data_IF_111324298023
#
_entry.id   IF_111324298023
#
_cell.length_a   1.000
_cell.length_b   1.000
_cell.length_c   1.000
_cell.angle_alpha   90.00
_cell.angle_beta   90.00
_cell.angle_gamma   90.00
#
_symmetry.space_group_name_H-M   'P 1'
#
loop_
_entity.id
_entity.type
_entity.pdbx_description
1 polymer ?
#
# COMPACT_ATOMS: atom_id res chain seq x y z
N UNK A 1 15.44 -27.05 9.09
CA UNK A 1 14.21 -27.65 9.00
C UNK A 1 13.53 -27.14 8.26
N UNK A 2 13.49 -27.40 6.92
CA UNK A 2 12.57 -27.42 5.70
C UNK A 2 11.03 -28.06 6.14
N UNK A 3 9.96 -27.18 5.81
CA UNK A 3 8.87 -27.75 6.24
C UNK A 3 8.52 -28.91 5.50
N UNK A 4 7.84 -30.07 5.55
CA UNK A 4 7.94 -31.08 5.22
C UNK A 4 7.41 -30.61 3.93
N UNK A 5 7.59 -31.72 2.66
CA UNK A 5 7.19 -30.81 1.26
C UNK A 5 5.41 -31.00 1.16
N UNK A 6 4.67 -29.80 1.08
CA UNK A 6 3.38 -29.43 1.10
C UNK A 6 3.21 -30.19 0.30
N UNK A 7 2.02 -31.31 0.25
CA UNK A 7 1.48 -32.18 -0.54
C UNK A 7 0.43 -31.23 -1.69
N UNK A 8 0.89 -30.87 -2.64
CA UNK A 8 0.57 -29.84 -3.32
C UNK A 8 -0.96 -30.92 -4.32
N UNK A 9 -1.93 -30.09 -4.24
CA UNK A 9 -2.97 -30.45 -4.80
C UNK A 9 -3.43 -29.98 -5.90
N UNK A 10 -3.67 -30.40 -7.57
CA UNK A 10 -4.19 -30.19 -8.61
C UNK A 10 -5.54 -29.60 -8.26
N UNK A 11 -6.04 -28.22 -8.57
CA UNK A 11 -7.49 -28.07 -8.51
C UNK A 11 -7.80 -27.31 -10.22
N UNK A 12 -8.76 -27.78 -10.66
CA UNK A 12 -9.42 -27.72 -11.85
C UNK A 12 -10.17 -26.21 -11.37
N UNK A 13 -9.31 -24.76 -11.90
CA UNK A 13 -10.47 -23.49 -12.15
C UNK A 13 -11.37 -23.54 -12.85
N UNK A 14 -12.91 -23.33 -12.65
CA UNK A 14 -13.52 -23.09 -13.85
C UNK A 14 -13.60 -21.50 -14.50
N UNK A 15 -13.18 -21.01 -15.51
CA UNK A 15 -13.23 -19.34 -16.16
C UNK A 15 -14.10 -19.61 -17.05
N UNK A 16 -15.31 -19.94 -16.96
CA UNK A 16 -16.61 -19.53 -18.22
C UNK A 16 -16.13 -20.47 -18.76
N UNK A 17 -16.09 -21.90 -18.94
CA UNK A 17 -16.13 -23.06 -19.70
C UNK A 17 -14.41 -23.46 -19.94
N UNK A 18 -13.33 -22.26 -19.57
CA UNK A 18 -11.40 -22.79 -19.68
C UNK A 18 -11.29 -23.74 -18.03
N UNK A 19 -11.02 -24.49 -18.51
CA UNK A 19 -10.60 -25.28 -17.33
C UNK A 19 -9.24 -25.37 -17.23
N UNK A 20 -8.63 -24.31 -16.06
CA UNK A 20 -7.20 -24.33 -15.81
C UNK A 20 -6.61 -24.56 -14.50
N UNK A 21 -5.70 -25.66 -14.61
CA UNK A 21 -5.57 -26.63 -13.73
C UNK A 21 -4.57 -25.51 -12.49
N UNK A 22 -4.57 -25.39 -11.61
CA UNK A 22 -3.55 -24.81 -10.57
C UNK A 22 -3.55 -25.31 -9.23
N UNK A 23 -2.34 -25.28 -8.81
CA UNK A 23 -1.51 -25.91 -8.03
C UNK A 23 -2.00 -25.19 -6.14
N UNK A 24 -2.84 -26.13 -5.61
CA UNK A 24 -3.50 -25.39 -3.95
C UNK A 24 -2.37 -26.56 -3.06
N UNK A 25 -1.66 -25.79 -1.71
CA UNK A 25 -1.58 -26.39 -0.76
C UNK A 25 -2.40 -27.31 -0.55
N UNK A 26 -2.68 -28.42 -0.54
CA UNK A 26 -3.07 -30.13 0.43
C UNK A 26 -3.21 -29.33 2.13
N UNK A 27 -2.58 -28.77 2.36
CA UNK A 27 -1.97 -28.07 3.93
C UNK A 27 -2.77 -26.90 4.16
N UNK A 28 -3.69 -26.34 3.94
CA UNK A 28 -4.46 -25.06 3.83
C UNK A 28 -6.10 -25.63 4.48
N UNK A 29 -5.56 -24.69 5.97
CA UNK A 29 -6.79 -25.00 6.94
C UNK A 29 -8.35 -24.30 6.56
N UNK A 30 -9.08 -24.71 5.97
CA UNK A 30 -10.36 -24.13 5.66
C UNK A 30 -11.44 -24.29 7.12
N UNK A 31 -12.02 -23.47 7.30
CA UNK A 31 -13.00 -23.53 8.44
C UNK A 31 -14.41 -24.68 7.96
N UNK A 32 -14.92 -25.21 9.32
CA UNK A 32 -16.22 -25.98 8.93
C UNK A 32 -16.96 -25.61 8.02
N UNK A 33 -17.45 -24.36 7.52
CA UNK A 33 -17.85 -24.02 6.30
C UNK A 33 -17.26 -24.03 4.86
N UNK A 34 -15.62 -24.53 5.40
CA UNK A 34 -15.17 -24.56 3.75
C UNK A 34 -14.56 -23.17 3.40
N UNK A 35 -14.42 -22.61 4.42
CA UNK A 35 -13.87 -20.93 3.97
C UNK A 35 -12.37 -20.89 4.60
N UNK A 36 -11.69 -19.80 4.43
CA UNK A 36 -10.67 -19.21 4.67
C UNK A 36 -10.36 -17.90 4.49
N UNK A 37 -9.38 -16.97 5.22
CA UNK A 37 -9.88 -15.50 5.40
C UNK A 37 -8.94 -15.42 4.34
N UNK A 38 -8.65 -14.13 3.44
CA UNK A 38 -8.03 -13.63 2.23
C UNK A 38 -7.44 -11.91 2.95
N UNK A 39 -6.47 -11.66 3.34
CA UNK A 39 -6.47 -10.19 3.48
C UNK A 39 -5.71 -9.82 2.28
N UNK A 40 -6.32 -8.63 1.93
CA UNK A 40 -5.95 -8.16 0.65
C UNK A 40 -5.12 -6.67 0.40
N UNK A 41 -3.66 -6.61 0.45
CA UNK A 41 -2.70 -5.64 0.87
C UNK A 41 -2.25 -5.12 -0.69
N UNK A 42 -2.73 -3.87 -0.86
CA UNK A 42 -1.92 -3.05 -2.23
C UNK A 42 -0.41 -3.20 -2.08
N UNK A 43 0.19 -3.27 -3.51
CA UNK A 43 1.03 -4.09 -3.84
C UNK A 43 2.46 -2.99 -3.73
N UNK A 44 1.76 -1.85 -4.15
CA UNK A 44 2.66 -0.71 -3.86
C UNK A 44 3.05 0.71 -2.45
N UNK A 45 2.06 1.17 -1.69
CA UNK A 45 2.19 1.21 -0.64
C UNK A 45 1.75 0.34 0.49
N UNK A 46 1.63 -0.72 0.41
CA UNK A 46 1.65 -1.88 1.59
C UNK A 46 0.53 -1.43 2.71
N UNK A 47 -0.72 -0.90 2.09
CA UNK A 47 -2.07 -0.68 3.40
C UNK A 47 -2.86 -2.02 3.01
N UNK A 48 -3.56 -2.42 3.97
CA UNK A 48 -4.13 -3.61 4.00
C UNK A 48 -5.58 -2.81 3.26
N UNK A 49 -6.16 -3.17 2.35
CA UNK A 49 -6.97 -2.93 1.14
C UNK A 49 -8.52 -3.56 1.84
N UNK A 50 -8.83 -4.68 2.24
CA UNK A 50 -10.15 -5.31 2.76
C UNK A 50 -9.79 -6.94 3.15
N UNK A 51 -10.35 -7.43 4.16
CA UNK A 51 -10.41 -8.55 4.42
C UNK A 51 -11.82 -9.59 4.20
N UNK A 52 -11.77 -10.79 3.27
CA UNK A 52 -13.01 -11.62 2.96
C UNK A 52 -12.88 -12.52 3.18
N UNK A 53 -13.37 -13.23 2.28
CA UNK A 53 -12.97 -14.99 2.72
C UNK A 53 -13.47 -15.75 1.53
N UNK A 54 -12.53 -16.89 1.27
CA UNK A 54 -12.79 -17.84 0.17
C UNK A 54 -12.99 -19.06 0.29
N UNK A 55 -13.39 -19.31 -0.58
CA UNK A 55 -13.62 -21.25 -0.83
C UNK A 55 -12.48 -21.68 -1.42
N UNK A 56 -12.55 -22.95 -1.74
CA UNK A 56 -11.36 -23.33 -2.46
C UNK A 56 -11.69 -23.11 -3.91
N UNK A 57 -13.38 -23.00 -4.78
CA UNK A 57 -13.42 -22.36 -5.85
C UNK A 57 -12.98 -21.08 -6.23
N UNK A 58 -13.04 -20.19 -4.98
CA UNK A 58 -12.75 -18.65 -5.39
C UNK A 58 -11.12 -18.52 -5.35
N UNK A 59 -10.36 -19.84 -4.53
CA UNK A 59 -8.78 -19.57 -4.36
C UNK A 59 -8.58 -20.24 -5.44
N UNK A 60 -8.81 -20.97 -6.50
CA UNK A 60 -8.02 -21.58 -7.17
C UNK A 60 -8.59 -20.74 -8.50
N UNK A 61 -9.86 -20.12 -8.90
CA UNK A 61 -10.17 -18.85 -9.65
C UNK A 61 -9.09 -17.74 -9.36
N UNK A 62 -8.95 -17.61 -8.23
CA UNK A 62 -7.88 -16.15 -8.40
C UNK A 62 -6.70 -16.50 -8.65
N UNK A 63 -6.07 -17.97 -8.12
CA UNK A 63 -4.60 -18.49 -8.86
C UNK A 63 -4.68 -18.36 -10.43
N UNK A 64 -5.81 -18.82 -11.06
CA UNK A 64 -5.97 -19.14 -12.43
C UNK A 64 -6.18 -17.81 -13.03
N UNK A 65 -6.85 -17.09 -12.67
CA UNK A 65 -6.94 -15.77 -13.67
C UNK A 65 -5.97 -14.89 -13.45
N UNK A 66 -5.34 -14.76 -11.78
CA UNK A 66 -4.42 -13.44 -11.60
C UNK A 66 -5.70 -12.15 -11.06
N UNK A 67 -6.84 -12.39 -10.76
CA UNK A 67 -7.95 -11.49 -10.36
C UNK A 67 -8.47 -11.98 -9.12
N UNK A 68 -8.96 -10.95 -7.78
CA UNK A 68 -9.34 -11.79 -7.01
C UNK A 68 -10.58 -12.09 -7.50
N UNK A 69 -10.78 -13.07 -6.60
CA UNK A 69 -12.16 -14.01 -6.39
C UNK A 69 -12.43 -14.39 -4.97
N UNK A 70 -13.76 -14.06 -4.42
CA UNK A 70 -14.13 -14.52 -3.18
C UNK A 70 -15.18 -15.58 -3.24
N UNK A 71 -15.65 -15.86 -1.57
CA UNK A 71 -17.28 -16.12 -1.72
C UNK A 71 -17.60 -15.48 -0.84
N UNK A 72 -19.16 -14.72 -1.32
CA UNK A 72 -19.38 -14.41 -0.22
C UNK A 72 -20.41 -14.71 0.44
N UNK A 73 -20.46 -15.01 2.20
CA UNK A 73 -20.74 -15.44 3.24
C UNK A 73 -22.38 -15.10 3.03
N UNK A 74 -22.79 -14.05 2.53
CA UNK A 74 -24.47 -13.58 2.87
C UNK A 74 -25.21 -14.40 1.78
N UNK A 75 -24.20 -14.07 0.23
CA UNK A 75 -25.00 -14.67 -0.97
C UNK A 75 -24.54 -15.86 -1.08
N UNK A 76 -24.26 -16.59 -0.42
CA UNK A 76 -23.07 -17.91 -0.51
C UNK A 76 -23.23 -17.85 -2.20
N UNK A 77 -22.68 -16.83 -2.76
CA UNK A 77 -22.28 -17.60 -4.38
C UNK A 77 -20.49 -16.73 -4.64
N UNK A 78 -20.19 -16.99 -5.35
CA UNK A 78 -18.82 -16.54 -6.04
C UNK A 78 -19.08 -14.61 -6.37
N UNK A 79 -17.72 -14.47 -5.80
CA UNK A 79 -18.12 -12.96 -6.35
C UNK A 79 -16.64 -12.52 -6.89
N UNK A 80 -16.65 -12.07 -8.14
CA UNK A 80 -15.32 -11.18 -8.95
C UNK A 80 -15.48 -9.58 -8.12
N UNK A 81 -14.29 -9.86 -7.74
CA UNK A 81 -14.00 -7.86 -7.18
C UNK A 81 -13.87 -7.28 -8.32
N UNK A 82 -14.62 -5.92 -8.65
CA UNK A 82 -14.68 -5.45 -9.29
C UNK A 82 -15.74 -5.51 -11.10
N UNK A 83 -16.22 -6.88 -10.40
CA UNK A 83 -17.29 -7.25 -11.93
C UNK A 83 -18.18 -6.11 -12.35
N UNK A 84 -18.90 -5.90 -11.04
CA UNK A 84 -19.63 -4.72 -11.32
C UNK A 84 -19.12 -3.30 -11.44
N UNK A 85 -18.05 -2.86 -10.15
CA UNK A 85 -17.69 -1.18 -10.30
C UNK A 85 -16.72 -1.24 -11.21
N UNK A 86 -16.06 -1.71 -11.85
CA UNK A 86 -14.76 -1.88 -13.01
C UNK A 86 -13.32 -1.30 -11.54
N UNK A 87 -13.78 -1.77 -10.20
CA UNK A 87 -12.97 -1.53 -9.32
C UNK A 87 -12.07 -3.26 -9.04
N UNK A 88 -11.07 -3.66 -9.99
CA UNK A 88 -10.75 -4.99 -10.17
C UNK A 88 -9.21 -4.92 -9.24
N UNK A 89 -8.81 -5.81 -8.75
CA UNK A 89 -7.76 -6.08 -7.98
C UNK A 89 -6.37 -7.26 -9.18
N UNK A 90 -5.85 -6.51 -9.00
CA UNK A 90 -4.92 -7.57 -10.25
C UNK A 90 -3.88 -8.64 -9.19
N UNK A 91 -3.95 -9.87 -8.90
CA UNK A 91 -2.83 -10.30 -7.91
C UNK A 91 -1.19 -10.15 -8.42
N UNK A 92 -0.42 -9.63 -7.46
CA UNK A 92 0.54 -9.54 -7.93
C UNK A 92 1.62 -10.62 -7.09
N UNK A 93 1.53 -11.11 -5.51
CA UNK A 93 2.22 -12.76 -4.83
C UNK A 93 0.65 -12.66 -3.71
N UNK A 94 0.89 -13.92 -3.76
CA UNK A 94 -0.42 -14.61 -2.91
C UNK A 94 0.32 -15.62 -1.80
N UNK A 95 0.55 -15.58 -0.39
CA UNK A 95 1.04 -16.37 0.44
C UNK A 95 -0.34 -16.70 1.89
N UNK A 96 0.29 -17.97 2.25
CA UNK A 96 -0.63 -18.28 3.32
C UNK A 96 0.57 -18.18 5.00
N UNK A 97 -0.23 -17.92 5.92
CA UNK A 97 0.39 -17.88 7.13
C UNK A 97 1.24 -19.39 7.73
N UNK A 98 1.52 -18.94 8.70
CA UNK A 98 2.64 -20.54 9.58
C UNK A 98 1.99 -21.80 9.57
N UNK A 99 0.44 -21.58 10.36
CA UNK A 99 -0.26 -22.68 10.22
C UNK A 99 -0.93 -22.27 9.50
N UNK A 100 -1.30 -21.99 8.20
CA UNK A 100 -1.89 -21.64 7.17
C UNK A 100 -3.57 -21.75 6.80
N UNK A 101 -3.83 -21.60 7.96
CA UNK A 101 -5.50 -20.78 7.93
C UNK A 101 -5.67 -19.66 7.53
N UNK A 102 -4.16 -18.76 6.96
CA UNK A 102 -5.21 -17.07 6.56
C UNK A 102 -4.49 -16.93 5.02
N UNK A 103 -4.94 -16.47 4.22
CA UNK A 103 -3.81 -15.88 2.85
C UNK A 103 -3.79 -14.33 2.91
N UNK A 104 -2.39 -14.09 2.58
CA UNK A 104 -2.13 -13.01 2.04
C UNK A 104 -1.78 -12.09 0.56
N UNK A 105 -2.83 -11.69 0.41
CA UNK A 105 -2.57 -11.62 -0.87
C UNK A 105 -1.97 -9.81 -1.33
N UNK A 106 -1.14 -9.98 -2.27
CA UNK A 106 -0.45 -8.19 -2.36
C UNK A 106 -0.88 -8.09 -4.01
N UNK A 107 -1.93 -7.18 -3.86
CA UNK A 107 -2.29 -6.89 -5.37
C UNK A 107 -2.02 -5.44 -6.13
N UNK A 108 -2.66 -5.14 -7.15
CA UNK A 108 -2.60 -4.02 -7.75
C UNK A 108 -4.28 -3.60 -8.37
N UNK A 109 -4.35 -2.55 -7.32
CA UNK A 109 -5.76 -2.28 -6.73
C UNK A 109 -5.98 -0.66 -8.13
N UNK A 110 -7.10 -1.52 -8.51
CA UNK A 110 -7.62 -0.32 -9.65
C UNK A 110 -8.98 0.57 -9.07
N UNK A 111 -9.33 1.55 -8.88
CA UNK A 111 -9.95 2.63 -8.45
C UNK A 111 -10.06 2.12 -6.83
N UNK A 112 -11.06 2.50 -6.30
CA UNK A 112 -11.55 2.08 -4.31
C UNK A 112 -11.84 0.41 -4.48
N UNK A 113 -10.88 -0.01 -3.28
CA UNK A 113 -11.36 -1.28 -2.80
C UNK A 113 -12.84 -1.31 -2.36
N UNK A 114 -12.75 -0.29 -1.45
CA UNK A 114 -14.34 -0.29 -0.73
C UNK A 114 -15.73 0.33 -1.58
N UNK A 115 -16.50 -0.68 -1.27
CA UNK A 115 -17.96 -0.04 -1.82
C UNK A 115 -18.20 1.26 -1.22
N UNK A 116 -18.16 2.15 -0.04
CA UNK A 116 -17.63 3.68 -0.15
C UNK A 116 -17.19 4.30 -0.93
N UNK A 117 -16.51 3.90 -2.00
CA UNK A 117 -15.64 4.67 -2.60
C UNK A 117 -13.90 5.24 -1.63
N UNK A 118 -13.76 4.70 -0.89
CA UNK A 118 -12.60 4.94 -0.12
C UNK A 118 -11.61 4.05 -0.33
N UNK A 119 -10.27 4.10 -0.38
CA UNK A 119 -9.55 2.90 -0.89
C UNK A 119 -9.32 2.03 -0.66
N UNK A 120 -9.17 2.02 0.72
CA UNK A 120 -9.10 0.80 1.80
C UNK A 120 -10.33 0.79 2.37
N UNK A 121 -11.49 -0.62 2.71
CA UNK A 121 -12.02 -0.87 4.08
C UNK A 121 -11.86 -0.23 5.36
N UNK A 122 -10.06 0.02 5.58
CA UNK A 122 -10.19 -0.02 7.11
C UNK A 122 -9.84 1.45 7.32
N UNK A 123 -11.20 2.24 6.57
CA UNK A 123 -10.57 3.90 6.78
C UNK A 123 -11.67 4.47 8.11
N UNK A 124 -11.82 3.33 8.97
CA UNK A 124 -12.37 3.47 10.45
C UNK A 124 -11.26 3.39 10.91
N UNK A 125 -11.66 4.10 12.23
CA UNK A 125 -10.12 4.34 13.14
C UNK A 125 -10.80 3.76 14.91
N UNK A 126 -10.67 2.94 15.43
CA UNK A 126 -10.48 2.59 16.76
C UNK A 126 -9.36 3.89 17.42
N UNK A 127 -10.13 4.61 18.37
CA UNK A 127 -9.08 5.37 19.21
C UNK A 127 -8.42 4.38 20.32
N UNK A 128 -7.12 4.50 20.48
CA UNK A 128 -6.31 3.43 21.33
C UNK A 128 -5.80 4.24 22.29
N UNK A 129 -6.37 4.18 23.83
CA UNK A 129 -6.58 4.83 24.97
C UNK A 129 -4.77 3.77 25.70
N UNK A 130 -4.40 4.83 25.43
CA UNK A 130 -2.98 5.20 25.94
C UNK A 130 -2.64 4.80 27.71
N UNK A 131 -2.70 3.45 28.23
CA UNK A 131 -2.45 3.94 29.67
C UNK A 131 -1.46 4.83 30.17
N UNK A 132 -2.69 5.42 30.89
CA UNK A 132 -2.37 7.12 31.60
C UNK A 132 -0.84 6.42 32.49
N UNK A 133 0.38 6.76 32.09
CA UNK A 133 1.44 6.27 33.33
C UNK A 133 0.69 6.93 34.50
N UNK A 134 1.14 5.84 35.43
CA UNK A 134 0.52 6.13 36.96
C UNK A 134 1.81 6.85 37.41
N UNK A 135 1.88 7.89 37.46
CA UNK A 135 2.59 8.41 38.31
C UNK A 135 1.78 9.81 39.10
N UNK A 136 1.11 9.63 40.25
CA UNK A 136 1.17 10.27 41.41
C UNK A 136 2.22 11.11 41.68
N UNK A 137 2.01 12.50 41.61
CA UNK A 137 2.87 13.05 42.47
C UNK A 137 3.79 14.25 41.20
N UNK A 138 3.40 15.47 40.96
CA UNK A 138 4.00 16.33 41.23
C UNK A 138 3.55 17.35 40.72
N UNK A 139 3.33 18.48 41.46
CA UNK A 139 2.18 20.06 41.69
C UNK A 139 2.27 20.53 40.54
N UNK A 140 1.18 21.11 40.15
CA UNK A 140 0.94 22.82 39.44
C UNK A 140 2.48 23.48 40.35
N UNK A 141 2.99 24.15 38.81
CA UNK A 141 3.34 25.27 38.56
C UNK A 141 4.39 25.67 37.38
N UNK A 142 3.33 26.72 37.04
CA UNK A 142 4.65 27.11 35.73
C UNK A 142 4.71 26.67 34.27
N UNK A 143 4.14 28.26 33.88
CA UNK A 143 4.11 27.75 31.87
C UNK A 143 5.06 27.61 31.28
N UNK A 144 4.90 26.88 29.74
CA UNK A 144 5.98 26.25 29.16
C UNK A 144 5.70 25.26 28.14
N UNK A 145 5.22 25.82 26.64
CA UNK A 145 5.30 25.22 25.75
C UNK A 145 5.82 23.37 25.64
N UNK A 146 5.49 22.73 25.94
CA UNK A 146 6.28 21.40 25.15
C UNK A 146 5.31 20.47 24.83
N UNK A 147 4.99 19.96 23.05
CA UNK A 147 4.35 19.00 22.70
C UNK A 147 4.57 17.75 22.81
N UNK A 148 3.76 16.36 23.33
CA UNK A 148 4.11 14.98 23.48
C UNK A 148 4.40 14.52 22.39
N UNK A 149 5.56 14.69 21.29
CA UNK A 149 6.06 14.41 20.02
C UNK A 149 5.97 12.61 20.33
N UNK A 150 6.21 12.08 21.34
CA UNK A 150 6.54 10.57 21.36
C UNK A 150 5.59 9.36 20.95
N UNK A 151 4.00 9.74 20.90
CA UNK A 151 2.64 8.90 19.91
C UNK A 151 2.29 8.63 18.74
N UNK A 152 2.77 10.02 17.95
CA UNK A 152 2.56 10.04 16.91
C UNK A 152 3.40 9.33 15.82
N UNK A 153 4.52 8.82 15.93
CA UNK A 153 5.83 8.27 15.42
C UNK A 153 5.57 6.57 14.84
N UNK A 154 4.77 6.06 15.23
CA UNK A 154 4.62 4.40 14.64
C UNK A 154 3.21 4.65 13.65
N UNK A 155 2.32 5.35 12.82
CA UNK A 155 2.04 6.05 11.54
C UNK A 155 2.43 6.92 10.54
N UNK A 156 3.47 7.09 10.82
CA UNK A 156 4.04 7.83 9.57
C UNK A 156 4.97 6.96 8.75
N UNK A 157 4.55 6.32 7.95
CA UNK A 157 5.55 5.43 6.79
C UNK A 157 5.56 6.26 5.89
N UNK A 158 6.63 6.26 5.61
CA UNK A 158 7.12 7.49 4.35
C UNK A 158 6.43 6.76 2.90
N UNK A 159 6.45 5.72 3.06
CA UNK A 159 5.92 5.03 1.60
C UNK A 159 4.63 5.20 1.02
N UNK A 160 3.88 5.50 2.72
CA UNK A 160 2.42 6.06 2.42
C UNK A 160 2.20 7.40 2.53
N UNK A 161 3.12 8.32 3.32
CA UNK A 161 2.93 9.54 2.59
C UNK A 161 3.32 10.08 1.25
N UNK A 162 4.38 9.29 1.01
CA UNK A 162 4.77 9.87 -0.33
C UNK A 162 3.58 9.41 -1.51
N UNK A 163 2.31 7.95 -1.42
CA UNK A 163 1.40 8.05 -2.11
C UNK A 163 0.25 8.38 -2.07
N UNK A 164 0.20 9.26 -0.89
CA UNK A 164 -0.74 9.94 -0.83
C UNK A 164 -0.63 11.50 -1.08
N UNK A 165 0.57 12.08 -1.15
CA UNK A 165 1.07 12.94 -1.78
C UNK A 165 1.10 13.24 -3.36
N UNK A 166 1.24 11.87 -3.77
CA UNK A 166 1.97 11.63 -5.35
C UNK A 166 -0.03 11.89 -5.62
N UNK A 167 -0.90 10.79 -4.98
CA UNK A 167 -2.57 11.03 -5.49
C UNK A 167 -3.00 12.33 -5.60
N UNK A 168 -2.55 13.15 -4.70
CA UNK A 168 -3.15 14.56 -4.30
C UNK A 168 -2.35 15.76 -4.98
N UNK A 169 -0.85 15.44 -5.72
CA UNK A 169 -0.56 16.51 -6.61
C UNK A 169 -0.58 15.58 -8.15
N UNK A 170 -1.54 14.44 -8.47
CA UNK A 170 -2.43 14.17 -9.72
C UNK A 170 -3.44 14.24 -9.59
N UNK A 171 -3.91 14.60 -8.34
CA UNK A 171 -5.38 15.46 -8.85
C UNK A 171 -5.30 16.91 -8.91
N UNK A 172 -4.51 17.73 -8.49
CA UNK A 172 -4.24 18.57 -8.70
C UNK A 172 -3.73 19.07 -10.13
N UNK A 173 -3.21 18.05 -11.34
CA UNK A 173 -2.65 18.16 -12.12
C UNK A 173 -4.21 18.04 -12.99
N UNK A 174 -4.95 17.44 -12.87
CA UNK A 174 -6.27 17.20 -13.67
C UNK A 174 -7.20 18.66 -13.42
N UNK A 175 -7.15 18.84 -11.98
CA UNK A 175 -8.09 19.83 -11.69
C UNK A 175 -8.05 21.36 -11.51
N UNK A 176 -6.63 21.60 -11.48
CA UNK A 176 -6.02 22.61 -11.35
C UNK A 176 -7.01 23.68 -10.70
N UNK A 177 -6.87 23.63 -9.16
CA UNK A 177 -7.42 24.56 -8.49
C UNK A 177 -6.77 25.88 -8.44
N UNK A 178 -7.37 27.16 -7.92
CA UNK A 178 -6.87 28.36 -8.84
C UNK A 178 -6.42 28.56 -6.47
N UNK A 179 -5.02 28.74 -6.74
CA UNK A 179 -4.19 29.41 -5.62
C UNK A 179 -3.09 28.29 -5.30
N UNK A 180 -3.48 27.07 -5.62
CA UNK A 180 -3.07 25.99 -5.37
C UNK A 180 -1.19 25.97 -6.19
N UNK A 181 -0.49 25.88 -5.66
CA UNK A 181 1.25 25.87 -5.74
C UNK A 181 1.46 25.12 -6.94
N UNK A 182 0.90 23.66 -6.72
CA UNK A 182 1.24 22.51 -7.35
C UNK A 182 0.45 22.61 -9.01
N UNK A 183 -0.94 23.46 -8.66
CA UNK A 183 -1.51 24.11 -10.29
C UNK A 183 -0.48 25.10 -11.16
N UNK A 184 0.16 25.86 -10.29
CA UNK A 184 0.56 27.06 -10.71
C UNK A 184 2.59 25.99 -11.53
N UNK A 185 2.81 24.96 -10.74
CA UNK A 185 4.20 24.24 -10.99
C UNK A 185 3.68 23.61 -12.50
N UNK A 186 2.94 23.15 -12.80
CA UNK A 186 2.36 22.34 -13.73
C UNK A 186 1.55 23.53 -14.68
N UNK A 187 1.76 24.94 -14.77
CA UNK A 187 0.79 26.11 -15.16
C UNK A 187 2.16 26.57 -16.15
N UNK A 188 2.83 27.07 -15.51
CA UNK A 188 4.64 26.95 -15.72
C UNK A 188 5.04 25.97 -16.33
N UNK A 189 4.95 24.37 -16.71
CA UNK A 189 5.38 23.28 -17.26
C UNK A 189 7.00 23.24 -16.90
N UNK A 190 7.35 22.48 -17.77
CA UNK A 190 8.46 21.30 -17.35
C UNK A 190 9.69 21.97 -16.73
N UNK A 191 9.92 23.35 -17.54
CA UNK A 191 11.12 24.04 -17.23
C UNK A 191 11.24 24.28 -15.33
N UNK A 192 9.92 24.65 -15.05
CA UNK A 192 9.75 25.52 -13.92
C UNK A 192 10.19 24.15 -12.74
N UNK A 193 9.55 23.22 -13.52
CA UNK A 193 9.39 21.99 -12.51
C UNK A 193 11.06 21.59 -12.29
N UNK A 194 11.73 21.57 -13.29
CA UNK A 194 12.78 20.96 -13.41
C UNK A 194 13.99 22.08 -12.46
N UNK A 195 13.40 23.33 -12.58
CA UNK A 195 14.34 24.62 -11.66
C UNK A 195 13.86 24.11 -10.75
N UNK A 196 12.89 24.00 -10.02
CA UNK A 196 12.42 23.54 -8.77
C UNK A 196 13.66 22.14 -7.83
N UNK A 197 13.43 21.30 -8.52
CA UNK A 197 14.13 20.05 -8.42
C UNK A 197 15.81 20.30 -8.16
N UNK A 198 16.41 21.35 -9.30
CA UNK A 198 17.39 21.49 -9.06
C UNK A 198 17.78 22.00 -7.99
N UNK A 199 17.08 23.46 -7.83
CA UNK A 199 17.12 24.00 -6.39
C UNK A 199 16.78 23.08 -5.03
N UNK A 200 16.09 22.28 -4.96
CA UNK A 200 15.86 21.73 -3.56
C UNK A 200 17.13 20.83 -3.28
N UNK A 201 17.80 19.71 -4.41
CA UNK A 201 19.24 18.79 -4.72
C UNK A 201 20.16 20.27 -3.95
N UNK A 202 20.41 21.46 -4.17
CA UNK A 202 21.49 22.45 -4.31
C UNK A 202 21.34 22.39 -3.21
N UNK A 203 20.27 23.07 -2.35
CA UNK A 203 20.11 23.21 -1.09
C UNK A 203 19.98 22.07 -0.14
N UNK A 204 19.70 20.88 -0.35
CA UNK A 204 19.92 19.74 0.68
C UNK A 204 21.60 19.34 0.72
N UNK A 205 22.36 19.98 -0.69
CA UNK A 205 24.04 20.01 -0.22
C UNK A 205 24.33 20.40 0.50
N UNK A 206 23.71 21.94 0.21
CA UNK A 206 24.51 23.00 1.39
C UNK A 206 24.05 23.12 2.47
N UNK A 207 22.46 22.29 3.40
CA UNK A 207 22.30 22.17 4.40
C UNK A 207 22.95 20.73 5.05
N UNK A 208 23.14 19.95 4.31
CA UNK A 208 23.81 18.74 4.58
C UNK A 208 25.28 19.06 5.14
N UNK A 209 26.48 19.78 4.15
CA UNK A 209 27.94 20.90 4.26
C UNK A 209 27.74 21.26 5.59
N UNK A 210 26.43 21.96 5.75
CA UNK A 210 26.39 23.11 6.78
C UNK A 210 25.73 22.56 8.32
N UNK A 211 25.85 20.91 8.54
CA UNK A 211 25.69 19.87 9.54
C UNK A 211 24.38 20.68 10.13
N UNK A 212 23.42 20.95 9.36
CA UNK A 212 22.04 21.78 9.80
C UNK A 212 21.11 20.43 9.88
N UNK A 213 20.72 19.62 10.61
CA UNK A 213 19.83 18.53 10.46
C UNK A 213 18.18 18.94 10.37
N UNK A 214 18.00 20.36 10.68
CA UNK A 214 16.09 20.21 10.68
C UNK A 214 16.32 21.02 9.40
N UNK A 215 17.39 21.67 8.61
CA UNK A 215 17.17 22.24 7.07
C UNK A 215 17.54 21.07 6.21
N UNK A 216 18.52 20.02 6.38
CA UNK A 216 18.47 18.85 5.42
C UNK A 216 17.19 18.19 5.40
N UNK A 217 16.76 17.99 6.53
CA UNK A 217 15.42 17.11 6.62
C UNK A 217 13.90 18.44 5.74
N UNK A 218 14.22 19.47 5.84
CA UNK A 218 13.45 20.15 5.51
C UNK A 218 13.62 20.39 3.70
N UNK A 219 15.10 20.60 3.41
CA UNK A 219 15.38 20.29 1.64
C UNK A 219 14.95 19.13 1.09
N UNK A 220 14.78 18.20 1.73
CA UNK A 220 14.90 16.62 1.42
C UNK A 220 13.70 16.73 1.12
N UNK A 221 12.88 17.18 2.18
CA UNK A 221 11.23 17.03 2.00
C UNK A 221 10.68 17.78 0.35
N UNK A 222 11.14 18.93 0.43
CA UNK A 222 11.05 19.79 -1.01
C UNK A 222 11.62 19.14 -1.83
N UNK A 223 12.58 18.18 -1.84
CA UNK A 223 13.32 17.24 -2.82
C UNK A 223 11.97 16.38 -3.58
N UNK A 224 12.03 15.60 -2.62
CA UNK A 224 11.16 14.27 -2.47
C UNK A 224 9.56 14.89 -3.28
N UNK A 225 9.25 16.00 -2.61
CA UNK A 225 7.78 16.85 -3.13
C UNK A 225 8.35 17.06 -4.78
N UNK A 226 9.27 17.52 -4.89
CA UNK A 226 9.30 18.13 -6.35
C UNK A 226 9.35 16.99 -7.35
N UNK A 227 10.28 16.38 -6.88
CA UNK A 227 10.43 14.87 -7.44
C UNK A 227 9.05 13.92 -7.77
N UNK A 228 7.82 14.00 -7.20
CA UNK A 228 6.64 13.26 -7.17
C UNK A 228 6.42 14.39 -8.40
N UNK A 229 6.13 15.91 -7.97
CA UNK A 229 5.72 16.46 -9.07
C UNK A 229 6.18 16.08 -10.87
N UNK A 230 7.16 16.21 -10.45
CA UNK A 230 7.99 15.78 -11.99
C UNK A 230 7.47 14.03 -12.57
N UNK A 231 6.95 13.15 -11.53
CA UNK A 231 7.33 11.87 -11.95
C UNK A 231 5.96 12.21 -12.78
N UNK A 232 4.64 12.82 -11.78
CA UNK A 232 3.56 12.78 -12.67
C UNK A 232 3.31 14.04 -13.99
N UNK A 233 4.24 15.14 -13.86
CA UNK A 233 4.45 15.91 -15.40
C UNK A 233 4.68 15.07 -16.24
N UNK A 234 5.56 13.83 -16.60
CA UNK A 234 5.83 12.63 -17.45
C UNK A 234 5.23 11.43 -17.33
N UNK A 235 4.04 11.66 -16.76
CA UNK A 235 2.91 10.27 -16.50
C UNK A 235 4.01 8.78 -16.28
N UNK A 236 4.52 8.94 -14.78
CA UNK A 236 5.04 7.75 -14.03
C UNK A 236 4.51 7.99 -12.63
N UNK A 237 4.49 6.73 -12.33
CA UNK A 237 4.13 6.11 -11.31
C UNK A 237 5.35 6.05 -9.67
N UNK A 238 4.69 6.00 -8.80
CA UNK A 238 5.33 5.86 -7.67
C UNK A 238 5.81 4.14 -7.88
N UNK A 239 5.09 3.56 -8.26
CA UNK A 239 5.32 2.05 -8.48
C UNK A 239 6.74 2.02 -9.23
N UNK A 240 6.97 2.28 -10.59
CA UNK A 240 7.38 2.02 -11.48
C UNK A 240 8.79 2.87 -10.61
N UNK A 241 9.44 4.08 -10.36
CA UNK A 241 10.05 4.36 -8.82
C UNK A 241 10.59 3.08 -8.63
N UNK A 242 9.72 2.65 -7.72
CA UNK A 242 9.72 1.69 -6.44
C UNK A 242 10.79 0.48 -7.07
N UNK A 243 10.16 -0.21 -8.16
CA UNK A 243 10.59 -0.66 -9.08
C UNK A 243 11.86 -1.15 -9.83
N UNK A 244 11.79 0.35 -10.05
CA UNK A 244 13.69 0.94 -10.44
C UNK A 244 14.75 1.10 -9.25
N UNK A 245 14.42 1.31 -8.32
CA UNK A 245 15.22 1.56 -6.76
C UNK A 245 15.20 0.20 -6.39
N UNK A 246 14.32 -0.85 -6.35
CA UNK A 246 14.26 -2.24 -6.18
C UNK A 246 15.48 -2.83 -6.74
N UNK A 247 15.47 -2.58 -7.66
CA UNK A 247 16.42 -3.71 -8.89
C UNK A 247 18.23 -3.25 -8.22
N UNK A 248 18.28 -1.83 -7.43
CA UNK A 248 19.70 -1.57 -6.62
C UNK A 248 20.05 -2.48 -5.36
N UNK A 249 18.70 -3.44 -5.06
CA UNK A 249 19.00 -4.11 -3.83
C UNK A 249 19.45 -5.56 -4.24
N UNK A 250 20.23 -6.22 -3.24
CA UNK A 250 20.48 -7.84 -3.42
C UNK A 250 19.46 -8.26 -4.13
N UNK A 251 19.78 -9.53 -4.45
CA UNK A 251 18.56 -10.31 -5.15
C UNK A 251 17.76 -10.85 -3.83
N UNK A 252 18.26 -11.48 -3.07
CA UNK A 252 17.64 -12.32 -1.74
C UNK A 252 16.99 -11.17 -1.22
N UNK A 253 17.30 -9.61 -0.59
CA UNK A 253 16.14 -8.85 -0.25
C UNK A 253 15.04 -8.25 -1.10
N UNK A 254 14.98 -7.92 -2.37
CA UNK A 254 14.76 -8.16 -3.48
C UNK A 254 13.15 -8.85 -3.36
N UNK A 255 13.64 -10.23 -3.45
CA UNK A 255 12.66 -11.22 -3.65
C UNK A 255 12.06 -11.46 -2.25
N UNK A 256 12.43 -10.87 -1.11
CA UNK A 256 11.85 -10.99 -0.08
C UNK A 256 10.61 -9.54 0.04
N UNK A 257 11.24 -8.73 -0.33
CA UNK A 257 10.07 -7.61 -0.70
C UNK A 257 9.04 -7.79 -2.15
N UNK A 258 9.47 -8.15 -2.80
CA UNK A 258 8.26 -8.53 -4.28
C UNK A 258 7.73 -9.73 -3.69
N UNK A 259 7.40 -10.99 -2.63
CA UNK A 259 7.02 -12.10 -2.51
C UNK A 259 7.35 -13.00 -3.53
N UNK A 260 8.39 -13.17 -4.37
CA UNK A 260 9.51 -14.18 -5.22
C UNK A 260 10.30 -14.84 -4.65
#
# INVERSE_FOLDING_TARGET
MLPPQAAWGFHLANLGGLKVEVNIPAGLRFNEEGLIPAVVQDAVGGEVLMLAYMNRESLARTLASGQMWFFSRSRQELWHKGATSGHYQQVVAASYDCDADALLFKVQQKGAACHEGKFSCFHHHLPLSAPEQRTAAEKETGDGHSSPAGALDKKLELGSILTELYQLIKGRQAERPEGSYTSYLFDRGQDKILKKVGEEATETVIASKNNSQEELLYEMADLYYHTLVLLTYHNLEPAQLAAELARRLPAEKRAKILGS
#
